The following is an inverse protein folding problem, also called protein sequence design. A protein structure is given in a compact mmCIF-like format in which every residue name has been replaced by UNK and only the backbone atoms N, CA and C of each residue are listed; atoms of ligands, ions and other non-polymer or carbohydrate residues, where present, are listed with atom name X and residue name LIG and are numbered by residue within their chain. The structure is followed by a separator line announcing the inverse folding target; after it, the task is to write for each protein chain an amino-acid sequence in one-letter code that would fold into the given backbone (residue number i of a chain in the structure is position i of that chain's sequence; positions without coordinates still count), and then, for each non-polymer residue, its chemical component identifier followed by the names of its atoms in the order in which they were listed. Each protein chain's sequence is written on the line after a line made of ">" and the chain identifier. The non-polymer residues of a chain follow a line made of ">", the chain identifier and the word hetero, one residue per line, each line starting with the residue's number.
data_IF_131274836019
#
_entry.id   IF_131274836019
#
_cell.length_a   1.000
_cell.length_b   1.000
_cell.length_c   1.000
_cell.angle_alpha   90.00
_cell.angle_beta   90.00
_cell.angle_gamma   90.00
#
_symmetry.space_group_name_H-M   'P 1'
#
loop_
_entity.id
_entity.type
_entity.pdbx_description
1 polymer ?
#
# COMPACT_ATOMS: atom_id res chain seq x y z
N UNK A 1 -7.52 -9.66 -10.99
CA UNK A 1 -7.56 -8.82 -11.62
C UNK A 1 -7.80 -7.75 -10.28
N UNK A 2 -6.96 -6.45 -10.03
CA UNK A 2 -7.52 -5.74 -9.39
C UNK A 2 -8.52 -4.64 -10.10
N UNK A 3 -9.90 -4.36 -9.86
CA UNK A 3 -10.41 -3.14 -10.03
C UNK A 3 -9.33 -2.05 -10.20
N UNK A 4 -9.65 -1.61 -11.56
CA UNK A 4 -8.89 -0.14 -11.56
C UNK A 4 -9.48 1.48 -10.81
N UNK A 5 -9.05 1.66 -9.92
CA UNK A 5 -9.34 2.36 -9.16
C UNK A 5 -8.58 3.83 -9.83
N UNK A 6 -9.53 4.53 -10.30
CA UNK A 6 -8.54 5.48 -10.97
C UNK A 6 -6.47 5.68 -11.04
N UNK A 7 -6.42 5.90 -11.83
CA UNK A 7 -4.77 5.76 -11.96
C UNK A 7 -3.76 4.78 -11.57
N UNK A 8 -4.81 3.90 -11.12
CA UNK A 8 -3.80 2.99 -10.21
C UNK A 8 -2.50 3.11 -9.52
N UNK A 9 -2.76 4.11 -9.39
CA UNK A 9 -1.34 4.52 -8.18
C UNK A 9 -2.10 4.66 -6.91
N UNK A 10 -1.62 3.70 -5.97
CA UNK A 10 -1.82 4.12 -4.76
C UNK A 10 -0.64 5.03 -3.77
N UNK A 11 -1.31 6.34 -3.41
CA UNK A 11 0.14 7.25 -3.71
C UNK A 11 0.20 7.29 -1.43
N UNK A 12 1.16 7.71 -1.06
CA UNK A 12 1.79 7.35 -0.03
C UNK A 12 2.47 8.64 0.08
N UNK A 13 2.16 9.83 1.64
CA UNK A 13 3.07 10.96 1.31
C UNK A 13 4.11 10.71 3.14
N UNK A 14 5.40 10.92 2.30
CA UNK A 14 7.00 10.91 2.87
C UNK A 14 6.19 12.11 4.18
N UNK A 15 6.58 11.55 5.70
CA UNK A 15 6.67 12.78 6.69
C UNK A 15 7.45 14.04 6.75
N UNK A 16 8.83 13.23 6.49
CA UNK A 16 10.16 13.64 6.52
C UNK A 16 10.67 14.62 5.58
N UNK A 17 10.76 14.57 4.09
CA UNK A 17 10.85 14.99 3.02
C UNK A 17 9.41 15.75 2.57
N UNK A 18 8.42 15.12 2.98
CA UNK A 18 7.09 15.67 2.09
C UNK A 18 7.09 15.15 1.02
N UNK A 19 7.75 14.30 0.36
CA UNK A 19 7.72 14.01 -0.74
C UNK A 19 6.44 12.70 -1.21
N UNK A 20 5.87 12.59 -2.26
CA UNK A 20 4.98 11.51 -2.73
C UNK A 20 5.54 10.60 -3.24
N UNK A 21 4.80 9.28 -2.95
CA UNK A 21 5.70 8.03 -3.08
C UNK A 21 4.57 7.05 -4.28
N UNK A 22 4.74 6.32 -4.81
CA UNK A 22 4.14 5.08 -5.16
C UNK A 22 4.12 4.12 -4.64
N UNK A 23 3.21 3.68 -3.18
CA UNK A 23 3.45 3.00 -2.31
C UNK A 23 3.95 1.20 -2.93
N UNK A 24 3.22 1.30 -4.14
CA UNK A 24 4.14 -0.41 -4.27
C UNK A 24 5.25 -0.72 -5.37
N UNK A 25 5.49 0.34 -5.67
CA UNK A 25 6.91 0.56 -6.67
C UNK A 25 8.17 1.28 -5.98
N UNK A 26 7.79 2.39 -5.02
CA UNK A 26 8.76 2.64 -3.89
C UNK A 26 9.37 4.22 -5.37
N UNK A 27 8.55 4.48 -6.15
CA UNK A 27 8.70 6.14 -6.70
C UNK A 27 8.22 6.81 -6.44
N UNK A 28 9.40 8.31 -6.20
CA UNK A 28 8.69 9.11 -6.01
C UNK A 28 8.38 10.12 -7.16
N UNK A 29 7.01 10.78 -6.92
CA UNK A 29 6.48 11.03 -8.07
C UNK A 29 6.45 12.22 -7.82
N UNK A 30 6.41 13.37 -6.95
CA UNK A 30 6.14 14.65 -6.61
C UNK A 30 7.27 14.91 -4.59
N UNK A 31 7.30 16.25 -4.86
CA UNK A 31 8.27 16.26 -4.07
C UNK A 31 9.17 16.95 -3.95
N UNK A 32 10.10 16.58 -2.79
CA UNK A 32 12.11 17.17 -2.47
C UNK A 32 12.60 16.03 -3.50
N UNK A 33 11.81 14.55 -3.02
CA UNK A 33 13.16 13.41 -3.86
C UNK A 33 12.04 12.65 -5.21
N UNK A 34 11.21 13.63 -5.47
CA UNK A 34 10.84 13.19 -7.22
C UNK A 34 12.23 12.69 -8.12
N UNK A 35 11.66 11.63 -8.74
CA UNK A 35 12.18 10.66 -10.13
C UNK A 35 13.13 9.72 -8.49
N UNK A 36 13.31 9.54 -7.59
CA UNK A 36 14.61 9.07 -6.72
C UNK A 36 13.10 7.81 -6.97
N UNK A 37 13.90 6.45 -6.79
CA UNK A 37 13.20 5.32 -6.32
C UNK A 37 14.18 4.41 -5.11
N UNK A 38 13.44 4.29 -4.12
CA UNK A 38 13.40 3.45 -2.78
C UNK A 38 14.06 2.08 -3.40
N UNK A 39 15.14 1.91 -2.30
CA UNK A 39 15.39 -0.15 -2.30
C UNK A 39 14.34 -0.85 -2.16
N UNK A 40 13.92 -1.81 -2.74
CA UNK A 40 12.78 -2.55 -2.56
C UNK A 40 13.70 -3.93 -1.63
N UNK A 41 12.54 -3.69 -0.61
CA UNK A 41 12.93 -4.89 0.50
C UNK A 41 11.93 -6.08 0.39
N UNK A 42 12.26 -7.13 0.38
CA UNK A 42 11.23 -8.67 0.43
C UNK A 42 10.25 -8.03 0.70
N UNK A 43 9.44 -8.79 -0.66
CA UNK A 43 7.54 -8.51 -0.13
C UNK A 43 6.74 -9.25 -1.40
N UNK A 44 5.86 -9.49 -0.83
CA UNK A 44 4.64 -10.13 -1.64
C UNK A 44 3.12 -9.62 -1.53
N UNK A 45 2.51 -9.66 -2.75
CA UNK A 45 1.39 -9.70 -2.29
C UNK A 45 0.41 -10.87 -2.30
N UNK A 46 -0.45 -10.42 -1.15
CA UNK A 46 -1.46 -11.47 -0.80
C UNK A 46 -3.20 -11.03 -0.33
N UNK A 47 -3.84 -11.53 -1.00
CA UNK A 47 -5.61 -11.69 -0.76
C UNK A 47 -5.51 -11.49 1.21
N UNK A 48 -6.22 -11.13 1.74
CA UNK A 48 -6.88 -11.35 3.21
C UNK A 48 -6.92 -12.83 3.52
N UNK A 49 -7.85 -12.85 2.80
CA UNK A 49 -8.67 -14.66 2.86
C UNK A 49 -7.56 -15.81 2.77
N UNK A 50 -6.94 -15.46 1.42
CA UNK A 50 -5.34 -15.91 1.39
C UNK A 50 -4.11 -16.02 2.52
N UNK A 51 -4.50 -14.78 2.69
CA UNK A 51 -3.37 -14.75 3.67
C UNK A 51 -3.55 -15.58 5.16
N UNK A 52 -4.68 -15.62 5.80
CA UNK A 52 -5.72 -16.01 6.40
C UNK A 52 -5.47 -17.68 6.63
N UNK A 53 -6.19 -18.39 5.24
CA UNK A 53 -5.72 -20.26 5.04
C UNK A 53 -4.67 -20.27 5.76
N UNK A 54 -3.21 -19.88 5.06
CA UNK A 54 -1.79 -19.49 5.41
C UNK A 54 -1.08 -19.21 6.99
N UNK A 55 -1.95 -18.26 7.42
CA UNK A 55 -1.74 -17.63 8.62
C UNK A 55 -3.07 -18.20 9.48
N UNK A 56 -3.28 -18.99 10.57
CA UNK A 56 -4.87 -18.79 10.93
C UNK A 56 -4.60 -18.29 12.54
N UNK A 57 -3.40 -17.84 12.71
CA UNK A 57 -3.06 -17.26 13.84
C UNK A 57 -3.69 -15.70 13.58
N UNK A 58 -3.38 -15.22 12.56
CA UNK A 58 -4.06 -13.58 12.06
C UNK A 58 -5.02 -13.37 12.75
N UNK A 59 -5.54 -12.17 13.43
CA UNK A 59 -6.33 -11.68 13.72
C UNK A 59 -7.68 -10.98 12.74
N UNK A 60 -8.53 -11.75 11.96
CA UNK A 60 -9.19 -10.35 11.33
C UNK A 60 -10.61 -9.40 11.89
N UNK A 61 -9.82 -8.44 11.44
CA UNK A 61 -11.20 -7.22 12.07
C UNK A 61 -12.44 -6.71 11.07
N UNK A 62 -13.35 -7.18 11.35
CA UNK A 62 -14.63 -6.23 10.62
C UNK A 62 -14.25 -4.88 9.68
N UNK A 63 -14.58 -3.57 8.60
CA UNK A 63 -14.87 -3.05 8.96
C UNK A 63 -15.51 -2.62 9.26
N UNK A 64 -15.34 -1.90 10.52
CA UNK A 64 -16.35 -0.58 11.65
C UNK A 64 -17.40 -0.64 10.99
N UNK A 65 -18.68 -1.12 11.11
CA UNK A 65 -19.76 -0.25 10.65
C UNK A 65 -20.05 0.88 11.22
N UNK A 66 -19.91 2.36 10.68
CA UNK A 66 -20.54 3.44 10.77
C UNK A 66 -22.17 3.07 11.08
N UNK A 67 -22.81 2.32 11.91
CA UNK A 67 -23.57 2.06 12.46
C UNK A 67 -24.12 3.86 12.64
N UNK A 68 -25.40 4.17 11.90
CA UNK A 68 -25.33 6.00 11.98
C UNK A 68 -26.09 6.52 13.46
#
# INVERSE_FOLDING_TARGET
>A
ILPDTGDGVSPMKGRETGSTWQLLTGRAIDGELAGMVLTRLASFYSFWFAWSDFHPKTELYEAGGSAG
#
